data_IF_764058150243
#
_entry.id   IF_764058150243
#
_cell.length_a   1.000
_cell.length_b   1.000
_cell.length_c   1.000
_cell.angle_alpha   90.00
_cell.angle_beta   90.00
_cell.angle_gamma   90.00
#
_symmetry.space_group_name_H-M   'P 1'
#
loop_
_entity.id
_entity.type
_entity.pdbx_description
1 polymer ?
#
# COMPACT_ATOMS: atom_id res chain seq x y z
N UNK A 1 -11.89 56.12 17.33
CA UNK A 1 -10.83 54.65 17.55
C UNK A 1 -11.26 54.07 16.28
N UNK A 2 -10.16 53.46 15.42
CA UNK A 2 -10.83 52.61 14.08
C UNK A 2 -9.55 51.50 14.21
N UNK A 3 -10.28 50.27 13.47
CA UNK A 3 -9.98 49.31 13.61
C UNK A 3 -8.89 49.23 12.09
N UNK A 4 -7.77 48.14 12.71
CA UNK A 4 -6.37 48.03 11.55
C UNK A 4 -6.23 46.90 11.30
N UNK A 5 -5.56 46.56 10.33
CA UNK A 5 -5.40 44.43 9.88
C UNK A 5 -4.16 45.15 9.43
N UNK A 6 -2.92 43.92 9.46
CA UNK A 6 -1.64 43.90 9.02
C UNK A 6 -1.69 43.04 7.53
N UNK A 7 -1.51 43.74 6.48
CA UNK A 7 -1.70 43.16 5.22
C UNK A 7 -0.15 42.28 5.26
N UNK A 8 -0.22 41.11 4.66
CA UNK A 8 0.71 40.22 4.04
C UNK A 8 0.90 39.16 2.87
N UNK A 9 1.79 38.76 2.41
CA UNK A 9 1.85 37.97 1.03
C UNK A 9 1.32 36.30 1.50
N UNK A 10 0.85 35.61 1.31
CA UNK A 10 -0.63 36.36 1.18
C UNK A 10 -1.44 36.31 2.65
N UNK A 11 -2.77 36.68 2.88
CA UNK A 11 -3.70 37.28 4.02
C UNK A 11 -2.99 38.01 4.67
N UNK A 12 -3.61 38.20 6.01
CA UNK A 12 -3.46 39.31 7.09
C UNK A 12 -3.89 38.80 8.35
N UNK A 13 -3.85 39.89 9.63
CA UNK A 13 -4.28 39.68 10.75
C UNK A 13 -4.69 40.99 11.39
N UNK A 14 -6.32 40.95 12.02
CA UNK A 14 -6.65 41.87 12.76
C UNK A 14 -5.23 42.23 13.84
N UNK A 15 -5.30 43.87 13.40
CA UNK A 15 -3.59 44.30 14.20
C UNK A 15 -4.30 44.79 15.60
N UNK A 16 -5.43 45.45 15.44
CA UNK A 16 -6.60 46.06 16.69
C UNK A 16 -7.20 47.84 16.42
N UNK A 17 -7.18 48.27 17.42
CA UNK A 17 -7.96 49.44 17.49
C UNK A 17 -6.83 50.61 17.68
N UNK A 18 -7.11 51.58 16.72
CA UNK A 18 -6.43 53.04 16.67
C UNK A 18 -6.80 54.62 16.80
N UNK A 19 -6.05 55.02 17.24
CA UNK A 19 -6.89 56.50 16.97
C UNK A 19 -6.98 57.19 15.52
N UNK A 20 -8.32 57.68 15.21
CA UNK A 20 -8.98 57.61 14.03
C UNK A 20 -8.21 58.86 13.36
N UNK A 21 -6.91 59.44 13.88
CA UNK A 21 -6.25 60.27 12.74
C UNK A 21 -4.51 60.04 12.88
N UNK A 22 -4.50 58.73 13.51
CA UNK A 22 -3.53 57.90 13.23
C UNK A 22 -3.08 57.50 11.65
N UNK A 23 -1.77 58.31 11.21
CA UNK A 23 -1.70 57.39 9.37
C UNK A 23 -0.90 56.14 9.80
N UNK A 24 -1.82 55.51 8.35
CA UNK A 24 -1.15 54.14 8.16
C UNK A 24 -0.38 53.89 7.40
N UNK A 25 0.70 53.08 8.04
CA UNK A 25 2.01 52.77 7.12
C UNK A 25 2.39 51.56 6.64
N UNK A 26 2.98 51.39 6.13
CA UNK A 26 2.79 49.84 5.85
C UNK A 26 3.77 49.09 6.59
N UNK A 27 3.07 48.03 7.08
CA UNK A 27 2.35 46.95 6.34
C UNK A 27 0.28 46.53 6.71
N UNK A 28 0.52 48.41 7.24
CA UNK A 28 -0.96 48.26 7.97
C UNK A 28 -2.22 49.03 7.36
N UNK A 29 -3.35 48.73 7.31
CA UNK A 29 -4.82 49.21 6.71
C UNK A 29 -5.49 49.61 6.77
N UNK A 30 -6.45 50.49 7.40
CA UNK A 30 -7.85 50.90 8.55
C UNK A 30 -9.15 50.51 7.34
N UNK A 31 -8.47 49.37 6.17
CA UNK A 31 -9.29 49.20 5.52
C UNK A 31 -10.07 47.55 5.94
N UNK A 32 -11.12 47.20 6.07
CA UNK A 32 -11.63 46.06 6.57
C UNK A 32 -11.99 44.90 4.95
N UNK A 33 -11.46 44.16 5.66
CA UNK A 33 -11.68 42.46 4.62
C UNK A 33 -12.91 42.17 4.32
N UNK A 34 -12.87 42.03 2.85
CA UNK A 34 -13.71 41.59 2.30
C UNK A 34 -14.95 40.58 3.43
N UNK A 35 -15.94 41.06 3.45
CA UNK A 35 -17.25 40.11 4.11
C UNK A 35 -17.35 39.03 3.01
N UNK A 36 -18.32 37.55 3.21
CA UNK A 36 -19.07 36.59 2.20
C UNK A 36 -18.30 35.64 2.37
N UNK A 37 -19.40 34.66 1.51
CA UNK A 37 -19.30 33.19 1.47
C UNK A 37 -18.27 32.75 0.42
N UNK A 38 -17.37 32.03 0.51
CA UNK A 38 -16.46 31.65 -0.85
C UNK A 38 -17.17 30.46 -1.46
N UNK A 39 -16.81 29.94 -2.99
CA UNK A 39 -17.67 29.26 -3.28
C UNK A 39 -17.75 27.44 -3.35
N UNK A 40 -17.02 27.00 -2.13
CA UNK A 40 -17.20 26.02 -1.32
C UNK A 40 -18.21 26.37 -0.26
N UNK A 41 -18.92 27.35 0.29
CA UNK A 41 -19.80 27.77 1.30
C UNK A 41 -19.37 28.22 2.42
N UNK A 42 -18.28 27.93 2.80
CA UNK A 42 -17.34 28.29 4.01
C UNK A 42 -17.25 30.11 4.12
N UNK A 43 -17.54 30.95 5.68
CA UNK A 43 -17.00 32.25 5.43
C UNK A 43 -15.78 32.96 4.84
N UNK A 44 -15.87 33.44 3.98
CA UNK A 44 -14.61 34.33 3.46
C UNK A 44 -13.80 34.85 4.61
N UNK A 45 -12.74 34.62 5.36
CA UNK A 45 -11.60 34.76 5.75
C UNK A 45 -10.58 35.96 5.64
N UNK A 46 -10.17 36.25 6.01
CA UNK A 46 -8.94 37.63 5.71
C UNK A 46 -7.30 36.43 5.27
N UNK A 47 -7.40 35.45 5.38
CA UNK A 47 -6.47 34.52 5.07
C UNK A 47 -6.77 34.12 3.43
N UNK A 48 -8.30 34.29 2.65
CA UNK A 48 -8.58 34.08 1.37
C UNK A 48 -8.37 35.59 0.56
N UNK A 49 -7.81 36.33 1.33
CA UNK A 49 -7.38 37.52 0.16
C UNK A 49 -5.85 38.28 0.36
N UNK A 50 -6.01 38.97 -0.40
CA UNK A 50 -4.67 40.03 -0.28
C UNK A 50 -4.97 41.46 -0.68
N UNK A 51 -4.38 42.39 -0.08
CA UNK A 51 -4.78 43.58 0.09
C UNK A 51 -4.12 44.10 -1.07
N UNK A 52 -4.31 44.97 -1.63
CA UNK A 52 -3.82 45.76 -2.67
C UNK A 52 -3.72 47.40 -2.55
N UNK A 53 -2.09 47.54 -1.95
CA UNK A 53 -2.10 48.84 -1.95
C UNK A 53 -2.54 49.84 -2.65
N UNK A 54 -2.17 49.22 -3.60
CA UNK A 54 -2.81 50.25 -4.69
C UNK A 54 -3.83 51.01 -5.18
N UNK A 55 -4.75 50.09 -5.30
CA UNK A 55 -5.92 50.09 -5.26
C UNK A 55 -6.99 49.86 -3.93
N UNK A 56 -6.01 50.02 -2.78
CA UNK A 56 -6.57 50.13 -1.53
C UNK A 56 -7.18 49.39 -1.14
N UNK A 57 -7.34 48.08 -1.17
CA UNK A 57 -8.73 47.21 -0.99
C UNK A 57 -8.38 45.88 -0.96
N UNK A 58 -8.53 44.88 -0.23
CA UNK A 58 -8.68 43.85 -0.08
C UNK A 58 -9.29 42.83 -1.68
N UNK A 59 -8.75 42.12 -1.88
CA UNK A 59 -8.77 40.93 -3.02
C UNK A 59 -8.69 39.75 -2.69
N UNK A 60 -10.31 39.09 -3.22
CA UNK A 60 -10.38 37.75 -2.55
C UNK A 60 -9.34 36.99 -3.48
N UNK A 61 -8.17 36.14 -3.23
CA UNK A 61 -7.80 34.93 -3.79
C UNK A 61 -8.14 33.90 -4.56
N UNK A 62 -7.90 33.70 -5.80
CA UNK A 62 -8.88 33.10 -6.51
C UNK A 62 -8.21 31.71 -6.49
N UNK A 63 -6.71 31.92 -6.56
CA UNK A 63 -5.78 30.05 -6.29
C UNK A 63 -5.84 29.71 -4.95
N UNK A 64 -6.33 30.22 -3.98
CA UNK A 64 -6.18 29.30 -2.52
C UNK A 64 -6.80 27.72 -2.87
N UNK A 65 -6.44 26.68 -2.71
CA UNK A 65 -6.75 25.97 -3.12
C UNK A 65 -7.44 25.79 -1.86
N UNK A 66 -8.98 25.17 -1.98
CA UNK A 66 -10.04 25.23 -1.62
C UNK A 66 -9.51 24.40 -0.61
N UNK A 67 -9.62 24.70 1.06
CA UNK A 67 -9.21 24.08 2.18
C UNK A 67 -10.17 22.69 2.12
N UNK A 68 -10.98 22.60 1.64
CA UNK A 68 -11.82 21.24 1.71
C UNK A 68 -10.93 20.56 0.77
N UNK A 69 -10.93 20.75 -0.33
CA UNK A 69 -9.69 20.22 -0.84
C UNK A 69 -8.29 19.96 -0.71
N UNK A 70 -7.77 20.66 -0.45
CA UNK A 70 -6.77 20.30 0.82
C UNK A 70 -6.74 19.04 1.43
N UNK A 71 -7.80 18.61 2.83
CA UNK A 71 -8.27 18.11 3.50
C UNK A 71 -8.32 16.97 2.47
N UNK A 72 -9.46 16.95 1.80
CA UNK A 72 -9.57 15.74 1.43
C UNK A 72 -8.36 15.10 0.19
N UNK A 73 -7.54 15.55 0.48
CA UNK A 73 -6.24 15.43 -0.31
C UNK A 73 -4.79 14.82 0.83
N UNK A 74 -5.20 14.90 1.96
CA UNK A 74 -4.03 14.94 2.95
C UNK A 74 -5.10 13.51 2.95
N UNK A 75 -6.47 13.33 3.56
CA UNK A 75 -7.03 12.30 3.75
C UNK A 75 -6.91 11.08 2.57
N UNK A 76 -6.93 11.66 0.99
CA UNK A 76 -6.33 10.08 0.74
C UNK A 76 -5.03 9.96 0.43
N UNK A 77 -4.18 10.74 0.80
CA UNK A 77 -2.43 10.57 0.75
C UNK A 77 -2.78 9.52 2.19
N UNK A 78 -2.92 9.63 3.20
CA UNK A 78 -2.66 8.68 4.40
C UNK A 78 -3.30 7.47 4.09
N UNK A 79 -4.75 7.28 3.35
CA UNK A 79 -5.75 6.16 3.08
C UNK A 79 -4.57 5.18 2.03
N UNK A 80 -4.03 6.11 1.25
CA UNK A 80 -2.84 5.42 0.10
C UNK A 80 -1.47 4.92 0.76
N UNK A 81 -1.08 5.79 1.99
CA UNK A 81 -0.01 5.43 2.58
C UNK A 81 -0.62 3.94 3.27
N UNK A 82 -1.39 4.10 3.69
CA UNK A 82 -1.66 2.82 4.17
C UNK A 82 -2.19 1.40 3.70
N UNK A 83 -2.97 1.60 2.43
CA UNK A 83 -3.38 0.73 1.74
C UNK A 83 -1.45 0.10 0.77
N UNK A 84 -1.31 0.98 0.92
CA UNK A 84 0.23 0.79 0.36
C UNK A 84 0.86 -0.03 1.21
N UNK A 85 1.27 0.50 2.32
CA UNK A 85 1.55 -0.46 3.92
C UNK A 85 1.09 -1.92 3.74
N UNK A 86 -0.04 -2.12 3.81
CA UNK A 86 -1.03 -3.78 3.12
C UNK A 86 -0.46 -4.37 2.53
N UNK A 87 -0.18 -3.52 1.19
CA UNK A 87 -0.42 -3.94 -0.27
C UNK A 87 1.99 -4.81 -0.43
N UNK A 88 2.53 -3.99 1.01
CA UNK A 88 3.55 -4.34 1.08
C UNK A 88 3.87 -5.74 2.32
N UNK A 89 2.88 -5.42 2.56
CA UNK A 89 2.62 -7.06 3.58
C UNK A 89 2.26 -7.82 3.25
N UNK A 90 1.08 -7.90 2.60
CA UNK A 90 0.49 -8.71 1.82
C UNK A 90 1.54 -9.47 0.97
N UNK A 91 2.05 -8.42 0.12
CA UNK A 91 3.58 -9.04 -0.73
C UNK A 91 4.39 -10.39 -0.39
N UNK A 92 5.03 -9.73 1.09
CA UNK A 92 6.08 -9.96 2.00
C UNK A 92 5.03 -12.10 1.93
N UNK A 93 4.02 -11.66 3.01
CA UNK A 93 3.53 -12.83 2.84
C UNK A 93 3.80 -14.18 1.55
N UNK A 94 3.09 -13.38 0.59
CA UNK A 94 2.92 -14.46 -0.78
C UNK A 94 4.18 -14.89 -1.47
N UNK A 95 5.46 -14.01 -1.33
CA UNK A 95 6.78 -14.45 -1.39
C UNK A 95 7.22 -15.68 -0.46
N UNK A 96 7.02 -15.51 1.05
CA UNK A 96 7.30 -16.59 1.80
C UNK A 96 6.46 -17.76 1.31
N UNK A 97 5.17 -17.73 1.26
CA UNK A 97 4.80 -18.79 0.63
C UNK A 97 4.47 -19.60 -0.54
N UNK A 98 5.38 -18.66 -1.63
CA UNK A 98 5.88 -19.41 -2.58
C UNK A 98 7.16 -19.66 -2.63
N UNK A 99 8.22 -19.62 -1.79
CA UNK A 99 9.31 -20.31 -1.12
C UNK A 99 9.02 -21.59 -0.46
N UNK A 100 7.98 -21.44 0.55
CA UNK A 100 7.36 -22.93 1.46
C UNK A 100 6.81 -23.95 -0.04
N UNK A 101 6.01 -23.38 -0.83
CA UNK A 101 5.87 -24.39 -1.88
C UNK A 101 6.87 -25.07 -2.60
N UNK A 102 7.75 -24.42 -2.73
CA UNK A 102 8.72 -24.33 -3.82
C UNK A 102 9.86 -25.76 -3.32
N UNK A 103 9.72 -25.47 -1.63
CA UNK A 103 10.24 -26.59 -1.00
C UNK A 103 9.66 -27.86 -0.65
N UNK A 104 8.56 -27.47 -0.69
CA UNK A 104 7.34 -29.10 -0.85
C UNK A 104 7.52 -29.72 -1.87
N UNK A 105 7.87 -28.92 -3.06
CA UNK A 105 7.42 -29.57 -4.53
C UNK A 105 8.46 -30.01 -4.39
N UNK A 106 9.91 -29.77 -3.83
CA UNK A 106 10.94 -30.87 -4.21
C UNK A 106 11.07 -31.95 -3.24
N UNK A 107 10.94 -31.68 -2.11
CA UNK A 107 10.42 -32.93 -1.40
C UNK A 107 9.29 -33.58 -1.82
N UNK A 108 8.50 -33.40 -2.24
CA UNK A 108 7.24 -34.60 -3.12
C UNK A 108 8.17 -35.24 -4.05
N UNK A 109 9.16 -34.34 -5.21
CA UNK A 109 9.80 -34.90 -5.65
C UNK A 109 10.78 -36.25 -5.58
N UNK A 110 11.35 -35.95 -4.72
CA UNK A 110 12.65 -37.04 -4.31
C UNK A 110 11.58 -37.91 -3.48
N UNK A 111 10.94 -37.51 -2.64
CA UNK A 111 9.65 -39.09 -2.50
C UNK A 111 9.17 -39.91 -3.76
N UNK A 112 8.97 -38.71 -4.40
CA UNK A 112 7.91 -39.79 -5.94
C UNK A 112 9.33 -40.87 -6.13
N UNK A 113 10.30 -39.91 -6.55
CA UNK A 113 11.71 -40.71 -7.56
C UNK A 113 11.78 -41.95 -6.23
N UNK A 114 12.38 -42.05 -4.97
CA UNK A 114 12.52 -42.87 -4.06
C UNK A 114 11.59 -43.87 -4.25
N UNK A 115 10.21 -43.77 -3.87
CA UNK A 115 8.88 -44.45 -4.39
C UNK A 115 9.33 -45.46 -5.95
N UNK A 116 9.69 -44.61 -6.64
CA UNK A 116 9.93 -45.15 -8.17
C UNK A 116 10.77 -46.04 -7.94
N UNK A 117 12.20 -45.80 -7.49
CA UNK A 117 13.51 -46.89 -7.08
C UNK A 117 12.84 -48.17 -6.20
N UNK A 118 12.15 -47.45 -5.08
CA UNK A 118 11.71 -49.11 -4.38
C UNK A 118 10.99 -50.25 -5.17
N UNK A 119 10.08 -49.66 -5.92
CA UNK A 119 9.11 -50.24 -6.64
C UNK A 119 9.89 -50.93 -7.38
N UNK A 120 10.93 -50.59 -8.44
CA UNK A 120 11.69 -51.05 -9.56
C UNK A 120 12.60 -52.52 -8.76
N UNK A 121 12.89 -52.00 -7.49
CA UNK A 121 13.81 -53.12 -6.68
C UNK A 121 12.86 -54.33 -6.49
N UNK A 122 11.91 -53.56 -5.60
CA UNK A 122 10.81 -54.66 -5.69
C UNK A 122 9.90 -55.67 -6.79
N UNK A 123 10.01 -55.35 -8.06
CA UNK A 123 9.60 -55.75 -8.79
C UNK A 123 10.81 -56.53 -9.35
N UNK A 124 11.85 -56.32 -9.60
CA UNK A 124 13.11 -57.38 -9.80
C UNK A 124 13.33 -58.08 -8.86
N UNK A 125 13.17 -58.34 -6.80
CA UNK A 125 13.35 -59.26 -6.24
C UNK A 125 12.00 -60.05 -7.05
N UNK A 126 10.78 -59.71 -7.02
CA UNK A 126 9.58 -60.49 -7.03
C UNK A 126 10.09 -61.42 -8.32
N UNK A 127 10.85 -60.91 -9.51
CA UNK A 127 10.56 -61.52 -10.44
C UNK A 127 11.88 -62.77 -10.21
N UNK A 128 12.96 -62.42 -9.53
CA UNK A 128 13.80 -63.42 -9.31
C UNK A 128 13.49 -63.96 -8.32
N UNK A 129 12.60 -63.90 -7.30
CA UNK A 129 12.31 -64.93 -6.38
C UNK A 129 11.14 -65.94 -7.22
N UNK A 130 10.30 -65.57 -8.14
CA UNK A 130 9.51 -66.56 -9.35
C UNK A 130 10.32 -67.19 -9.62
N UNK A 131 11.41 -66.89 -10.16
CA UNK A 131 12.73 -67.41 -11.01
C UNK A 131 13.12 -69.01 -10.46
N UNK A 132 13.63 -68.44 -8.59
CA UNK A 132 14.16 -69.26 -7.64
C UNK A 132 13.08 -70.43 -7.11
N UNK A 133 11.93 -69.68 -7.06
CA UNK A 133 10.71 -70.95 -7.16
C UNK A 133 10.21 -71.88 -8.03
N UNK A 134 10.74 -71.49 -9.32
CA UNK A 134 10.24 -72.65 -10.56
C UNK A 134 11.84 -74.03 -10.51
N UNK A 135 12.64 -72.89 -10.49
CA UNK A 135 13.80 -73.94 -10.01
C UNK A 135 13.66 -74.83 -9.13
N UNK A 136 13.52 -74.44 -8.01
CA UNK A 136 13.14 -75.40 -6.76
C UNK A 136 12.26 -76.17 -6.94
N UNK A 137 11.34 -76.12 -7.25
CA UNK A 137 10.10 -77.50 -8.09
C UNK A 137 10.83 -78.22 -9.16
N UNK A 138 11.75 -77.49 -10.17
CA UNK A 138 12.47 -78.94 -10.95
C UNK A 138 12.94 -79.73 -10.00
N UNK A 139 13.73 -79.07 -9.32
CA UNK A 139 15.03 -79.98 -8.19
C UNK A 139 13.78 -80.80 -7.66
N UNK A 140 13.15 -80.58 -7.20
CA UNK A 140 12.20 -81.37 -6.13
C UNK A 140 11.25 -82.03 -6.85
N UNK A 141 11.28 -82.53 -7.91
CA UNK A 141 10.16 -83.14 -9.09
C UNK A 141 11.10 -83.30 -9.84
N UNK A 142 12.22 -84.07 -9.68
CA UNK A 142 13.49 -84.55 -10.67
C UNK A 142 12.35 -85.60 -11.59
N UNK A 143 11.59 -85.68 -12.56
CA UNK A 143 10.89 -86.46 -13.30
C UNK A 143 11.51 -87.99 -13.09
N UNK A 144 10.32 -89.00 -12.79
CA UNK A 144 10.24 -90.20 -12.53
C UNK A 144 11.02 -91.13 -13.72
N UNK A 145 12.08 -90.73 -14.19
CA UNK A 145 12.83 -91.53 -15.10
C UNK A 145 13.64 -92.56 -14.47
N UNK A 146 13.16 -93.47 -14.12
CA UNK A 146 13.43 -94.79 -13.49
C UNK A 146 11.99 -95.47 -12.70
N UNK A 147 11.39 -96.17 -13.26
CA UNK A 147 10.70 -97.33 -13.00
C UNK A 147 10.19 -98.13 -13.79
N UNK A 148 10.34 -98.98 -14.67
CA UNK A 148 10.01 -100.08 -15.49
C UNK A 148 8.77 -100.45 -15.55
#
# INVERSE_FOLDING_TARGET
>A
MKDIWKYGKPGGEYAGKVLDDMVMTVPFTDVPPLEGIRSDGEPLTINDQLFDPQENRWIVLTNVLDHNKLNNLEAVYEALEHENGNLKQLNAKLMLNDVAIKQENTALKEKADSLAQINSKTMLASLQNSKDIAEIKEQLNPESEGGE
#
